data_IF_460981141201
#
_entry.id   IF_460981141201
#
_cell.length_a   1.000
_cell.length_b   1.000
_cell.length_c   1.000
_cell.angle_alpha   90.00
_cell.angle_beta   90.00
_cell.angle_gamma   90.00
#
_symmetry.space_group_name_H-M   'P 1'
#
loop_
_entity.id
_entity.type
_entity.pdbx_description
1 polymer ?
#
# COMPACT_ATOMS: atom_id res chain seq x y z
N UNK A 1 14.88 -46.36 2.99
CA UNK A 1 13.69 -46.48 2.75
C UNK A 1 12.68 -46.00 3.73
N UNK A 2 13.21 -44.78 4.28
CA UNK A 2 12.44 -44.13 5.58
C UNK A 2 12.32 -42.82 5.47
N UNK A 3 12.79 -42.47 4.54
CA UNK A 3 12.95 -40.51 4.51
C UNK A 3 11.50 -39.58 3.85
N UNK A 4 10.79 -41.15 3.32
CA UNK A 4 9.91 -40.59 2.71
C UNK A 4 8.81 -40.16 3.42
N UNK A 5 9.01 -40.67 4.34
CA UNK A 5 7.24 -40.58 5.54
C UNK A 5 7.26 -39.04 6.50
N UNK A 6 8.76 -39.09 6.90
CA UNK A 6 9.31 -37.63 7.42
C UNK A 6 8.42 -36.43 6.87
N UNK A 7 8.95 -36.23 5.54
CA UNK A 7 8.31 -35.00 4.70
C UNK A 7 6.59 -35.42 4.79
N UNK A 8 6.21 -35.82 4.24
CA UNK A 8 4.48 -36.26 4.36
C UNK A 8 3.68 -35.66 6.05
N UNK A 9 4.48 -35.89 6.95
CA UNK A 9 4.37 -35.88 8.15
C UNK A 9 4.23 -33.71 8.03
N UNK A 10 5.28 -33.50 7.53
CA UNK A 10 5.13 -32.31 7.29
C UNK A 10 4.17 -31.10 6.97
N UNK A 11 3.97 -31.54 6.00
CA UNK A 11 2.75 -31.17 4.83
C UNK A 11 1.52 -31.30 5.95
N UNK A 12 0.97 -32.19 6.08
CA UNK A 12 -0.31 -32.27 6.78
C UNK A 12 -0.39 -31.73 8.02
N UNK A 13 0.20 -30.43 8.34
CA UNK A 13 -0.03 -29.37 8.89
C UNK A 13 -0.38 -28.75 8.18
N UNK A 14 -1.35 -28.71 6.86
CA UNK A 14 -2.16 -27.84 6.53
C UNK A 14 -3.03 -27.60 6.56
N UNK A 15 -3.39 -26.45 7.38
CA UNK A 15 -4.12 -25.67 8.11
C UNK A 15 -5.64 -25.99 8.52
N UNK A 16 -5.97 -25.89 9.41
CA UNK A 16 -7.59 -25.97 9.63
C UNK A 16 -7.94 -24.52 8.77
N UNK A 17 -8.46 -24.36 7.91
CA UNK A 17 -8.94 -23.86 6.88
C UNK A 17 -10.23 -22.37 7.71
N UNK A 18 -8.84 -21.76 8.46
CA UNK A 18 -9.50 -20.55 9.11
C UNK A 18 -10.31 -19.49 8.22
N UNK A 19 -11.15 -19.56 9.26
CA UNK A 19 -12.58 -18.46 8.42
C UNK A 19 -11.85 -16.91 7.33
N UNK A 20 -11.09 -16.65 8.53
CA UNK A 20 -9.54 -15.64 7.93
C UNK A 20 -9.64 -15.22 6.73
N UNK A 21 -8.79 -16.93 6.27
CA UNK A 21 -8.03 -17.08 4.91
C UNK A 21 -8.85 -17.37 4.15
N UNK A 22 -10.12 -17.31 4.19
CA UNK A 22 -11.55 -17.81 3.07
C UNK A 22 -12.08 -16.08 2.73
N UNK A 23 -11.78 -14.76 3.80
CA UNK A 23 -12.44 -13.63 3.71
C UNK A 23 -11.71 -12.80 2.31
N UNK A 24 -12.85 -12.32 1.77
CA UNK A 24 -12.31 -10.96 0.24
C UNK A 24 -11.28 -9.76 1.04
N UNK A 25 -10.08 -9.31 0.65
CA UNK A 25 -9.66 -8.48 0.47
C UNK A 25 -10.22 -7.12 1.02
N UNK A 26 -10.81 -7.19 0.15
CA UNK A 26 -12.33 -5.92 0.78
C UNK A 26 -12.96 -6.23 1.87
N UNK A 27 -13.39 -7.21 2.16
CA UNK A 27 -13.85 -7.54 3.74
C UNK A 27 -12.98 -6.85 4.71
N UNK A 28 -11.94 -7.73 4.69
CA UNK A 28 -10.71 -7.24 5.56
C UNK A 28 -10.60 -5.75 5.17
N UNK A 29 -10.25 -5.45 4.25
CA UNK A 29 -9.92 -4.48 4.29
C UNK A 29 -11.02 -2.94 5.23
N UNK A 30 -11.96 -3.13 4.70
CA UNK A 30 -13.24 -2.37 5.64
C UNK A 30 -13.14 -3.35 7.26
N UNK A 31 -12.99 -4.01 7.52
CA UNK A 31 -13.12 -4.44 9.03
C UNK A 31 -11.31 -4.04 9.88
N UNK A 32 -10.76 -3.71 9.38
CA UNK A 32 -9.48 -3.58 9.48
C UNK A 32 -9.48 -1.66 9.23
N UNK A 33 -10.28 -0.86 8.38
CA UNK A 33 -10.35 0.47 8.40
C UNK A 33 -11.28 0.57 9.85
N UNK A 34 -12.39 -0.13 9.64
CA UNK A 34 -13.47 0.08 10.98
C UNK A 34 -12.80 -0.29 12.45
N UNK A 35 -12.06 -1.23 12.45
CA UNK A 35 -10.82 -1.34 14.27
C UNK A 35 -9.96 -0.08 14.17
N UNK A 36 -9.52 0.63 12.72
CA UNK A 36 -8.29 1.41 12.86
C UNK A 36 -9.06 2.92 13.50
N UNK A 37 -10.64 2.82 12.85
CA UNK A 37 -11.23 4.56 12.98
C UNK A 37 -11.88 4.28 13.79
N UNK A 38 -12.12 3.17 15.33
CA UNK A 38 -12.81 2.74 16.20
C UNK A 38 -11.61 3.29 17.06
N UNK A 39 -11.12 2.41 17.17
CA UNK A 39 -9.57 2.83 17.57
C UNK A 39 -9.40 4.48 17.85
N UNK A 40 -8.77 4.94 17.23
CA UNK A 40 -8.90 6.47 16.74
C UNK A 40 -9.10 7.44 17.70
N UNK A 41 -11.21 6.78 17.51
CA UNK A 41 -12.08 7.55 18.38
C UNK A 41 -11.98 7.47 19.74
N UNK A 42 -11.75 6.13 20.09
CA UNK A 42 -11.36 6.06 21.74
C UNK A 42 -10.32 6.51 22.20
N UNK A 43 -8.98 6.77 21.48
CA UNK A 43 -7.83 7.65 21.83
C UNK A 43 -7.82 8.43 21.69
N UNK A 44 -8.77 9.24 20.75
CA UNK A 44 -8.92 10.72 20.91
C UNK A 44 -10.12 11.38 22.21
N UNK A 45 -11.24 10.92 22.05
CA UNK A 45 -12.52 11.39 22.61
C UNK A 45 -12.29 10.79 24.32
N UNK A 46 -12.09 8.97 24.30
CA UNK A 46 -12.51 9.07 25.08
C UNK A 46 -10.94 8.48 26.05
N UNK A 47 -9.93 8.03 26.18
CA UNK A 47 -8.80 8.84 26.39
C UNK A 47 -7.73 9.30 26.39
N UNK A 48 -8.29 10.52 25.82
CA UNK A 48 -7.81 11.80 25.86
C UNK A 48 -6.39 11.85 25.83
N UNK A 49 -5.89 10.82 24.98
CA UNK A 49 -3.97 10.54 24.80
C UNK A 49 -3.76 11.54 24.21
N UNK A 50 -4.58 12.56 23.36
CA UNK A 50 -3.72 13.59 22.41
C UNK A 50 -3.51 14.67 23.32
N UNK A 51 -3.92 14.93 25.16
CA UNK A 51 -3.21 15.82 25.48
C UNK A 51 -1.93 15.07 26.46
N UNK A 52 -1.55 14.04 26.16
CA UNK A 52 -0.33 13.53 26.83
C UNK A 52 0.80 13.28 26.34
N UNK A 53 2.01 13.14 26.58
CA UNK A 53 3.45 12.92 25.61
C UNK A 53 3.12 11.64 25.13
N UNK A 54 2.32 10.88 25.34
CA UNK A 54 1.68 9.66 24.34
C UNK A 54 1.11 9.83 22.94
N UNK A 55 0.70 11.49 23.23
CA UNK A 55 0.20 11.52 21.78
C UNK A 55 -0.87 10.91 21.14
N UNK A 56 -1.23 11.09 20.10
CA UNK A 56 -2.09 9.78 19.13
C UNK A 56 -1.56 8.83 18.38
N UNK A 57 -0.08 8.35 18.93
CA UNK A 57 0.62 7.46 19.00
C UNK A 57 -0.03 5.91 19.05
N UNK A 58 -0.72 5.54 20.11
CA UNK A 58 -1.46 4.02 20.86
C UNK A 58 -2.53 4.06 19.07
N UNK A 59 -3.73 4.82 18.82
CA UNK A 59 -4.34 4.80 17.75
C UNK A 59 -3.79 4.41 16.29
N UNK A 60 -2.52 4.89 16.35
CA UNK A 60 -1.59 4.33 15.01
C UNK A 60 -1.05 3.22 15.32
N UNK A 61 -0.34 2.91 16.51
CA UNK A 61 0.38 1.69 16.67
C UNK A 61 -0.81 0.24 16.68
N UNK A 62 -1.95 0.01 17.52
CA UNK A 62 -2.49 -0.67 17.72
C UNK A 62 -2.91 -1.37 16.51
N UNK A 63 -3.55 -0.09 15.58
CA UNK A 63 -4.50 -1.21 14.12
C UNK A 63 -3.00 -1.52 13.51
N UNK A 64 -2.07 -1.09 13.59
CA UNK A 64 -1.08 -1.60 12.10
C UNK A 64 -0.52 -3.34 12.86
N UNK A 65 -0.38 -3.04 14.72
CA UNK A 65 0.04 -4.51 14.96
C UNK A 65 -1.26 -5.58 14.66
N UNK A 66 -2.06 -5.33 14.70
CA UNK A 66 -3.41 -5.78 14.44
C UNK A 66 -3.64 -6.60 12.88
N UNK A 67 -3.37 -5.61 11.85
CA UNK A 67 -3.48 -5.74 10.76
C UNK A 67 -2.01 -6.80 10.33
N UNK A 68 -0.61 -6.10 10.78
CA UNK A 68 0.55 -6.82 10.72
C UNK A 68 0.52 -8.50 11.21
N UNK A 69 -0.28 -8.81 12.88
CA UNK A 69 -0.68 -9.95 13.52
C UNK A 69 -1.72 -10.54 12.94
N UNK A 70 -2.57 -10.18 12.08
CA UNK A 70 -3.44 -11.16 11.03
C UNK A 70 -3.01 -11.36 9.60
N UNK A 71 -2.00 -10.71 8.93
CA UNK A 71 -1.38 -11.17 7.74
C UNK A 71 -0.29 -11.90 7.73
N UNK A 72 0.14 -11.84 9.05
CA UNK A 72 1.34 -12.51 9.60
C UNK A 72 0.45 -14.40 9.97
N UNK A 73 -0.16 -13.96 10.44
CA UNK A 73 -1.01 -15.72 10.93
C UNK A 73 -1.89 -16.34 10.27
N UNK A 74 -2.43 -15.33 8.91
CA UNK A 74 -3.46 -16.27 8.33
C UNK A 74 -3.07 -16.10 6.64
N UNK A 75 -2.34 -15.06 6.46
CA UNK A 75 -2.01 -14.70 5.14
C UNK A 75 -0.57 -14.29 5.00
N UNK A 76 0.34 -15.22 5.20
CA UNK A 76 2.07 -14.78 5.47
C UNK A 76 2.63 -14.18 4.31
N UNK A 77 1.69 -14.92 2.85
CA UNK A 77 2.27 -15.08 1.94
C UNK A 77 2.00 -13.59 0.98
N UNK A 78 0.71 -12.97 1.87
CA UNK A 78 0.56 -11.78 0.56
C UNK A 78 1.09 -10.42 1.84
N UNK A 79 1.59 -10.53 2.97
CA UNK A 79 2.47 -9.57 3.38
C UNK A 79 3.09 -8.42 2.68
N UNK A 80 3.60 -9.31 1.77
CA UNK A 80 4.73 -8.53 1.18
C UNK A 80 3.56 -7.72 -0.30
N UNK A 81 3.05 -8.21 -0.60
CA UNK A 81 1.97 -7.79 -1.85
C UNK A 81 0.71 -7.14 -1.83
N UNK A 82 0.06 -7.10 -0.53
CA UNK A 82 -0.50 -6.55 -0.37
C UNK A 82 -0.54 -5.28 0.74
N UNK A 83 0.18 -5.75 1.96
CA UNK A 83 0.37 -4.53 2.72
C UNK A 83 1.24 -3.47 2.49
N UNK A 84 2.24 -4.19 1.31
CA UNK A 84 3.62 -3.06 0.72
C UNK A 84 4.56 -3.27 1.58
N UNK A 85 4.78 -4.29 2.04
CA UNK A 85 6.07 -4.08 3.08
C UNK A 85 7.02 -5.09 2.34
N UNK A 86 7.74 -4.59 1.54
CA UNK A 86 8.58 -5.30 0.45
C UNK A 86 10.02 -5.21 1.37
N UNK A 87 10.78 -6.04 1.39
CA UNK A 87 12.08 -5.82 1.79
C UNK A 87 12.98 -5.25 0.83
N UNK A 88 12.64 -5.96 -0.16
CA UNK A 88 13.27 -4.87 -1.38
C UNK A 88 13.62 -3.31 -1.24
N UNK A 89 14.53 -2.85 -1.74
CA UNK A 89 14.69 -1.23 -1.14
C UNK A 89 14.15 -0.37 -0.14
N UNK A 90 14.24 -1.80 1.12
CA UNK A 90 13.66 -0.68 2.33
C UNK A 90 14.50 0.35 2.81
N UNK A 91 16.20 -0.15 2.69
CA UNK A 91 16.88 0.73 2.85
C UNK A 91 17.00 2.46 2.18
N UNK A 92 16.55 2.27 0.77
CA UNK A 92 16.56 2.97 -0.04
C UNK A 92 15.25 3.79 0.26
N UNK A 93 14.08 3.34 0.38
CA UNK A 93 13.25 4.12 0.83
C UNK A 93 13.15 4.53 2.19
N UNK A 94 14.21 3.93 3.66
CA UNK A 94 13.97 4.78 4.37
C UNK A 94 14.74 5.73 3.67
N UNK A 95 16.30 6.00 3.67
CA UNK A 95 17.10 6.89 3.04
C UNK A 95 16.19 8.21 2.52
N UNK A 96 15.55 7.85 1.70
CA UNK A 96 14.80 8.99 1.06
C UNK A 96 13.38 9.68 2.05
N UNK A 97 13.08 8.43 2.74
CA UNK A 97 11.80 8.92 3.98
C UNK A 97 12.63 10.10 4.45
N UNK A 98 13.79 9.54 5.06
CA UNK A 98 14.57 10.50 6.43
C UNK A 98 14.80 11.62 5.59
N UNK A 99 15.31 11.82 3.99
CA UNK A 99 15.68 12.48 3.62
C UNK A 99 14.50 13.94 3.09
N UNK A 100 13.43 12.92 2.69
CA UNK A 100 12.54 14.09 2.70
C UNK A 100 11.46 14.60 3.89
N UNK A 101 11.81 13.72 4.52
CA UNK A 101 11.61 14.36 6.51
C UNK A 101 12.25 15.20 6.63
N UNK A 102 13.87 15.35 6.34
CA UNK A 102 14.71 16.50 6.86
C UNK A 102 14.12 17.75 5.76
N UNK A 103 14.13 17.51 4.65
CA UNK A 103 13.54 19.19 4.06
C UNK A 103 12.13 19.72 4.11
N UNK A 104 11.77 18.54 4.77
CA UNK A 104 10.29 19.24 5.18
C UNK A 104 10.32 20.07 6.23
N UNK A 105 11.15 19.40 7.04
CA UNK A 105 11.12 19.65 9.10
C UNK A 105 11.94 21.09 8.50
N UNK A 106 12.85 21.22 7.96
CA UNK A 106 13.81 22.50 7.66
C UNK A 106 13.05 23.40 7.01
N UNK A 107 12.47 23.20 5.93
CA UNK A 107 11.05 23.97 4.89
C UNK A 107 9.87 24.64 5.61
N UNK A 108 9.74 24.07 6.86
CA UNK A 108 8.37 24.45 7.47
C UNK A 108 9.23 25.49 8.47
N UNK A 109 10.00 25.05 9.24
CA UNK A 109 11.00 25.75 11.09
C UNK A 109 11.75 26.97 9.55
N UNK A 110 12.39 26.84 8.68
CA UNK A 110 13.49 28.15 8.13
C UNK A 110 12.38 28.54 7.55
N UNK A 111 11.52 27.97 6.40
CA UNK A 111 10.99 28.42 5.29
C UNK A 111 9.69 29.34 5.74
N UNK A 112 9.07 29.21 7.05
CA UNK A 112 8.33 29.41 7.91
C UNK A 112 8.53 31.28 8.28
N UNK A 113 9.80 31.34 9.21
CA UNK A 113 10.90 32.31 9.82
C UNK A 113 10.93 33.07 8.24
N UNK A 114 11.40 32.93 7.25
CA UNK A 114 12.02 33.91 6.51
C UNK A 114 11.02 34.42 5.53
N UNK A 115 9.90 33.37 5.40
CA UNK A 115 8.85 34.35 4.96
C UNK A 115 7.90 34.96 5.56
N UNK A 116 7.97 35.01 6.93
CA UNK A 116 7.37 35.99 7.95
C UNK A 116 8.65 36.76 8.09
N UNK A 117 9.63 36.78 7.73
CA UNK A 117 11.17 37.97 8.23
C UNK A 117 10.89 39.14 7.24
N UNK A 118 10.38 37.88 5.89
CA UNK A 118 10.58 38.91 4.49
C UNK A 118 8.99 39.78 4.14
N UNK A 119 7.87 39.65 4.57
CA UNK A 119 6.32 39.82 4.01
C UNK A 119 5.99 40.64 5.47
N UNK A 120 6.44 40.30 6.56
CA UNK A 120 5.71 40.29 8.04
C UNK A 120 6.61 41.82 8.65
N UNK A 121 7.81 41.23 9.38
CA UNK A 121 8.77 41.70 10.03
C UNK A 121 10.25 41.50 10.03
N UNK A 122 11.31 42.56 9.41
CA UNK A 122 12.35 41.95 8.81
C UNK A 122 13.00 41.65 10.11
N UNK A 123 12.92 42.41 11.38
CA UNK A 123 13.40 42.14 12.37
C UNK A 123 13.50 40.80 13.35
N UNK A 124 12.55 39.87 12.43
CA UNK A 124 12.46 38.66 13.29
C UNK A 124 13.63 37.89 13.47
N UNK A 125 14.54 37.41 14.18
CA UNK A 125 15.55 36.71 14.91
C UNK A 125 15.09 35.07 13.59
N UNK A 126 16.04 35.00 12.74
CA UNK A 126 15.94 34.32 11.92
C UNK A 126 16.86 32.76 12.41
N UNK A 127 15.99 32.32 13.93
CA UNK A 127 16.44 31.20 14.22
C UNK A 127 15.93 29.90 14.22
N UNK A 128 16.78 28.99 14.02
CA UNK A 128 16.39 27.39 13.86
C UNK A 128 16.11 26.97 15.15
N UNK A 129 14.61 26.98 15.35
CA UNK A 129 14.37 26.01 16.46
C UNK A 129 13.81 24.80 16.28
N UNK A 130 14.22 23.68 16.72
CA UNK A 130 14.42 21.93 16.80
C UNK A 130 13.24 22.34 17.72
N UNK A 131 11.77 22.24 17.12
CA UNK A 131 10.86 21.68 17.82
C UNK A 131 10.79 20.65 19.19
N UNK A 132 10.58 20.68 20.32
CA UNK A 132 11.14 19.78 21.51
C UNK A 132 12.79 18.56 21.01
N UNK A 133 13.45 18.84 21.16
CA UNK A 133 14.84 18.28 21.20
C UNK A 133 14.63 17.15 22.13
N UNK A 134 14.26 17.26 22.83
CA UNK A 134 14.17 15.61 24.05
C UNK A 134 13.00 14.71 23.47
N UNK A 135 12.12 14.98 22.68
CA UNK A 135 11.03 14.19 22.19
C UNK A 135 11.72 13.87 20.66
N UNK A 136 12.64 14.13 20.04
CA UNK A 136 12.73 13.60 18.93
C UNK A 136 13.00 12.53 18.32
N UNK A 137 13.54 11.72 19.40
CA UNK A 137 13.46 10.07 19.55
C UNK A 137 12.26 9.50 19.27
N UNK A 138 11.63 10.25 20.29
CA UNK A 138 9.79 9.62 20.39
C UNK A 138 8.75 10.16 18.86
N UNK A 139 9.09 11.40 18.53
CA UNK A 139 8.72 11.58 17.25
C UNK A 139 9.26 11.39 15.92
N UNK A 140 10.40 10.18 15.44
CA UNK A 140 10.54 9.92 15.19
C UNK A 140 10.09 8.17 15.05
N UNK A 141 9.44 7.24 15.84
CA UNK A 141 8.94 6.73 16.38
C UNK A 141 7.68 7.08 16.38
N UNK A 142 6.98 7.78 16.34
CA UNK A 142 5.10 8.45 16.18
C UNK A 142 5.14 8.16 14.50
N UNK A 143 5.97 8.99 14.18
CA UNK A 143 6.50 9.34 12.13
C UNK A 143 6.63 8.34 11.66
N UNK A 144 7.25 7.38 12.04
CA UNK A 144 7.86 5.88 11.59
C UNK A 144 6.31 4.98 11.88
N UNK A 145 5.80 4.88 12.46
CA UNK A 145 4.40 4.01 13.11
C UNK A 145 3.53 4.74 12.39
N UNK A 146 3.38 6.36 11.87
CA UNK A 146 2.38 6.49 10.71
C UNK A 146 2.65 5.95 9.83
N UNK A 147 3.90 6.50 8.98
CA UNK A 147 4.06 6.19 7.89
C UNK A 147 3.76 4.78 7.41
N UNK A 148 4.00 3.61 8.32
CA UNK A 148 3.88 2.20 8.37
C UNK A 148 2.08 1.98 8.44
N UNK A 149 1.96 2.49 9.26
CA UNK A 149 -0.06 2.34 8.99
C UNK A 149 -0.20 2.85 8.06
N UNK A 150 -0.03 3.92 7.12
CA UNK A 150 -0.21 4.52 6.01
C UNK A 150 0.03 3.86 5.10
N UNK A 151 1.05 3.42 4.80
CA UNK A 151 1.34 2.18 3.80
C UNK A 151 0.53 0.91 3.81
N UNK A 152 0.54 0.71 5.36
CA UNK A 152 -0.44 -0.93 5.06
C UNK A 152 -1.74 -0.54 4.88
N UNK A 153 -1.98 0.34 5.38
CA UNK A 153 -3.75 0.27 5.66
C UNK A 153 -4.26 0.83 4.42
N UNK A 154 -3.55 2.14 3.62
CA UNK A 154 -4.55 2.98 2.84
C UNK A 154 -3.59 2.37 1.59
N UNK A 155 -2.39 2.54 1.42
CA UNK A 155 -1.62 1.86 0.09
C UNK A 155 -1.76 0.96 0.21
N UNK A 156 -1.67 -0.25 0.73
CA UNK A 156 -1.66 -1.47 0.73
C UNK A 156 -2.66 -2.44 0.84
N UNK A 157 -3.71 -2.11 1.75
CA UNK A 157 -4.93 -3.09 2.01
C UNK A 157 -6.31 -2.28 1.44
N UNK A 158 -6.30 -1.33 1.70
CA UNK A 158 -7.36 -0.64 0.68
C UNK A 158 -7.41 -0.58 -0.72
N UNK A 159 -6.39 -0.22 -1.28
CA UNK A 159 -6.08 -0.40 -2.78
C UNK A 159 -6.03 -1.53 -3.05
N UNK A 160 -5.45 -2.59 -2.68
CA UNK A 160 -5.62 -3.88 -3.00
C UNK A 160 -7.20 -4.54 -2.85
N UNK A 161 -7.68 -4.39 -1.86
CA UNK A 161 -8.98 -4.37 -1.99
C UNK A 161 -10.16 -3.83 -2.88
N UNK A 162 -9.56 -2.24 -3.23
CA UNK A 162 -11.13 -1.95 -4.39
C UNK A 162 -10.22 -2.14 -6.01
N UNK A 163 -9.09 -2.60 -5.68
CA UNK A 163 -8.89 -3.30 -7.18
C UNK A 163 -9.55 -4.53 -7.50
N UNK A 164 -9.87 -5.81 -6.28
CA UNK A 164 -10.43 -6.72 -6.76
C UNK A 164 -12.02 -6.52 -7.65
N UNK A 165 -12.30 -5.59 -7.51
CA UNK A 165 -13.64 -4.97 -8.26
C UNK A 165 -13.90 -3.75 -9.17
N UNK A 166 -12.75 -3.27 -9.05
CA UNK A 166 -12.51 -1.54 -9.93
C UNK A 166 -11.14 -1.47 -10.49
N UNK A 167 -11.05 -0.70 -11.39
CA UNK A 167 -10.08 -0.02 -11.89
C UNK A 167 -8.83 0.24 -11.41
N UNK A 168 -7.37 0.07 -11.34
CA UNK A 168 -6.45 0.59 -10.19
C UNK A 168 -6.50 1.92 -9.92
N UNK A 169 -7.37 3.34 -10.98
CA UNK A 169 -6.65 4.66 -10.79
C UNK A 169 -8.38 4.91 -10.04
N UNK A 170 -9.50 4.19 -9.91
CA UNK A 170 -10.17 3.65 -9.40
C UNK A 170 -10.24 3.76 -7.52
N UNK A 171 -9.44 2.37 -7.51
CA UNK A 171 -8.91 2.17 -6.48
C UNK A 171 -8.10 3.23 -5.47
N UNK A 172 -7.04 3.99 -6.07
CA UNK A 172 -6.61 4.64 -5.60
C UNK A 172 -7.01 5.83 -5.40
N UNK A 173 -8.17 6.27 -6.16
CA UNK A 173 -8.81 7.56 -5.69
C UNK A 173 -9.78 7.74 -4.75
N UNK A 174 -10.71 6.06 -4.21
CA UNK A 174 -11.06 5.66 -3.28
C UNK A 174 -10.08 5.67 -2.36
N UNK A 175 -9.02 5.15 -2.41
CA UNK A 175 -8.41 4.93 -0.67
C UNK A 175 -7.57 6.53 -0.56
N UNK A 176 -7.38 7.24 -1.49
CA UNK A 176 -6.95 8.54 -1.19
C UNK A 176 -8.02 9.40 -0.46
N UNK A 177 -9.72 9.22 -1.40
CA UNK A 177 -10.67 9.79 -0.40
C UNK A 177 -10.60 9.46 1.18
N UNK A 178 -10.84 8.71 1.55
CA UNK A 178 -10.83 7.83 2.68
C UNK A 178 -9.65 8.13 3.53
N UNK A 179 -8.10 8.01 3.02
CA UNK A 179 -7.11 8.37 3.50
C UNK A 179 -7.69 10.29 4.04
N UNK A 180 -7.79 11.08 2.89
CA UNK A 180 -8.33 12.68 3.51
C UNK A 180 -9.63 12.59 4.40
N UNK A 181 -10.30 11.62 4.53
CA UNK A 181 -11.34 11.96 5.38
C UNK A 181 -10.66 11.25 6.83
N UNK A 182 -9.66 10.58 6.80
CA UNK A 182 -8.82 9.64 8.14
C UNK A 182 -8.17 11.03 8.96
N UNK A 183 -7.78 11.77 8.28
CA UNK A 183 -6.74 13.20 8.47
C UNK A 183 -7.86 14.31 8.74
N UNK A 184 -9.00 14.26 8.36
CA UNK A 184 -9.82 15.48 8.54
C UNK A 184 -10.03 15.65 10.31
N UNK A 185 -10.00 14.51 11.09
CA UNK A 185 -10.42 14.45 12.54
C UNK A 185 -9.00 15.42 13.27
N UNK A 186 -8.26 15.47 12.44
CA UNK A 186 -6.93 16.36 13.35
C UNK A 186 -7.19 17.74 13.40
N UNK A 187 -8.04 18.90 12.75
CA UNK A 187 -8.58 20.11 12.93
C UNK A 187 -9.78 19.75 13.60
N UNK A 188 -10.53 19.22 14.09
CA UNK A 188 -11.49 18.89 15.13
C UNK A 188 -11.23 19.03 16.34
N UNK A 189 -10.04 18.13 16.52
CA UNK A 189 -9.50 17.85 17.45
C UNK A 189 -8.47 18.83 17.98
N UNK A 190 -8.05 19.65 17.64
CA UNK A 190 -7.35 20.94 17.57
C UNK A 190 -7.96 21.89 17.98
N UNK A 191 -9.46 22.05 17.99
CA UNK A 191 -10.05 23.22 18.39
C UNK A 191 -10.12 24.22 17.60
N UNK A 192 -10.57 23.68 16.12
CA UNK A 192 -10.91 24.53 14.75
C UNK A 192 -12.43 24.22 14.60
N UNK A 193 -12.86 25.46 14.63
CA UNK A 193 -14.39 25.55 14.82
C UNK A 193 -14.94 26.52 13.57
N UNK A 194 -16.09 26.27 13.00
CA UNK A 194 -15.97 26.65 12.29
C UNK A 194 -16.01 26.87 10.73
N UNK A 195 -15.99 27.68 10.01
CA UNK A 195 -15.04 27.87 9.04
C UNK A 195 -14.09 27.74 8.48
N UNK A 196 -12.84 27.64 9.85
CA UNK A 196 -11.26 27.68 10.04
C UNK A 196 -11.40 26.31 10.15
N UNK A 197 -12.23 25.41 10.39
CA UNK A 197 -12.29 23.73 10.38
C UNK A 197 -12.20 23.33 9.11
N UNK A 198 -13.40 23.95 8.23
CA UNK A 198 -13.78 23.36 7.14
C UNK A 198 -12.44 23.92 6.24
N UNK A 199 -12.00 24.61 6.67
CA UNK A 199 -11.33 25.16 5.20
C UNK A 199 -9.57 24.31 5.40
N UNK A 200 -9.57 24.02 6.93
CA UNK A 200 -8.33 22.87 6.74
C UNK A 200 -8.49 21.38 6.43
N UNK A 201 -10.02 20.90 6.99
CA UNK A 201 -10.34 19.83 6.32
C UNK A 201 -10.27 19.84 5.21
N UNK A 202 -11.04 20.54 4.00
CA UNK A 202 -10.90 20.91 2.74
C UNK A 202 -9.51 20.86 1.91
N UNK A 203 -8.60 21.72 2.66
CA UNK A 203 -7.22 21.54 2.21
C UNK A 203 -6.50 20.42 2.36
N UNK A 204 -6.72 19.58 3.95
CA UNK A 204 -5.67 18.52 3.91
C UNK A 204 -6.23 17.53 2.86
N UNK A 205 -7.47 16.91 2.92
CA UNK A 205 -8.39 16.10 1.94
C UNK A 205 -7.96 16.51 0.62
N UNK A 206 -7.75 18.04 -0.02
CA UNK A 206 -7.06 17.75 -1.43
C UNK A 206 -6.16 17.32 -1.48
N UNK A 207 -5.00 18.01 -0.61
CA UNK A 207 -3.79 17.95 -0.90
C UNK A 207 -3.14 16.31 -0.25
N UNK A 208 -3.48 15.57 0.64
CA UNK A 208 -3.16 13.78 0.57
C UNK A 208 -3.98 13.11 -0.44
N UNK A 209 -5.10 13.82 -0.94
CA UNK A 209 -5.87 13.19 -2.39
C UNK A 209 -4.54 13.28 -3.72
N UNK A 210 -3.99 14.57 -3.85
CA UNK A 210 -3.52 14.76 -4.81
C UNK A 210 -1.61 13.78 -4.56
N UNK A 211 -1.29 14.30 -3.11
CA UNK A 211 -0.03 13.27 -2.95
C UNK A 211 -0.09 11.95 -3.08
N UNK A 212 -1.55 11.15 -2.96
CA UNK A 212 -1.88 9.85 -3.00
C UNK A 212 -1.67 9.51 -4.44
N UNK A 213 -2.37 10.60 -5.48
CA UNK A 213 -2.58 10.06 -6.76
C UNK A 213 -1.82 10.38 -7.71
N UNK A 214 -0.56 11.20 -7.52
CA UNK A 214 0.69 11.34 -8.19
C UNK A 214 1.81 10.06 -8.14
N UNK A 215 2.16 9.79 -6.69
CA UNK A 215 3.00 9.09 -6.55
C UNK A 215 3.27 7.77 -7.05
N UNK A 216 2.01 7.08 -7.19
CA UNK A 216 2.21 5.08 -7.47
C UNK A 216 1.58 5.17 -8.98
N UNK A 217 0.65 5.79 -9.90
CA UNK A 217 1.07 4.93 -11.75
C UNK A 217 2.07 4.49 -11.97
N UNK A 218 3.67 4.95 -11.99
CA UNK A 218 4.65 4.21 -11.97
C UNK A 218 4.82 3.06 -11.54
N UNK A 219 4.68 2.88 -10.03
CA UNK A 219 5.45 1.68 -9.35
C UNK A 219 4.19 0.23 -9.52
N UNK A 220 2.92 0.76 -9.93
CA UNK A 220 1.97 -0.32 -10.15
C UNK A 220 2.35 -1.11 -11.68
N UNK A 221 2.62 -0.21 -12.52
CA UNK A 221 2.42 -0.69 -13.63
C UNK A 221 4.01 -1.83 -13.84
N UNK A 222 5.00 -1.61 -13.20
CA UNK A 222 6.26 -2.34 -13.19
C UNK A 222 5.62 -3.73 -12.38
N UNK A 223 4.80 -3.86 -12.08
CA UNK A 223 4.79 -4.75 -10.60
C UNK A 223 3.54 -6.13 -10.91
N UNK A 224 2.67 -5.76 -11.59
CA UNK A 224 1.75 -6.36 -11.96
C UNK A 224 1.78 -7.62 -13.32
N UNK A 225 2.63 -7.26 -14.03
CA UNK A 225 2.83 -8.10 -15.38
C UNK A 225 3.21 -9.62 -15.01
N UNK A 226 3.50 -10.34 -13.68
CA UNK A 226 4.37 -10.92 -13.30
C UNK A 226 3.32 -12.35 -11.96
N UNK A 227 1.99 -11.76 -11.85
CA UNK A 227 1.48 -12.66 -11.28
C UNK A 227 -0.03 -12.00 -11.17
N UNK A 228 -0.76 -13.18 -12.16
CA UNK A 228 -2.00 -13.55 -12.13
C UNK A 228 -2.39 -14.37 -11.23
N UNK A 229 -3.08 -14.00 -10.39
CA UNK A 229 -3.63 -15.05 -8.91
C UNK A 229 -4.07 -15.86 -10.40
N UNK A 230 -3.99 -16.93 -10.70
CA UNK A 230 -4.98 -17.94 -11.16
C UNK A 230 -5.82 -17.81 -10.40
N UNK A 231 -6.96 -17.73 -10.85
CA UNK A 231 -8.49 -17.98 -10.29
C UNK A 231 -8.62 -19.61 -9.71
N UNK A 232 -8.73 -19.75 -8.63
CA UNK A 232 -9.63 -21.21 -7.97
C UNK A 232 -10.51 -21.69 -9.12
N UNK A 233 -10.46 -22.61 -9.58
CA UNK A 233 -11.70 -23.33 -10.35
C UNK A 233 -12.67 -23.18 -9.73
N UNK A 234 -13.76 -22.56 -9.75
CA UNK A 234 -14.63 -22.76 -9.04
C UNK A 234 -15.57 -24.10 -10.15
N UNK A 235 -15.46 -25.34 -9.31
CA UNK A 235 -15.88 -26.90 -10.16
C UNK A 235 -17.59 -26.26 -9.77
N UNK A 236 -17.73 -25.97 -10.79
CA UNK A 236 -19.24 -26.20 -11.48
C UNK A 236 -19.43 -27.09 -12.53
N UNK A 237 -19.94 -28.21 -12.51
CA UNK A 237 -20.75 -29.00 -12.98
C UNK A 237 -21.45 -28.28 -14.09
N UNK A 238 -21.02 -28.76 -15.46
CA UNK A 238 -21.62 -28.17 -16.63
C UNK A 238 -20.81 -28.67 -18.14
N UNK A 239 -21.32 -29.68 -18.79
CA UNK A 239 -21.45 -29.45 -20.09
C UNK A 239 -19.97 -29.73 -21.25
N UNK A 240 -19.95 -30.51 -21.28
CA UNK A 240 -19.04 -31.34 -22.63
C UNK A 240 -19.25 -30.27 -24.00
N UNK A 241 -17.97 -29.85 -24.34
CA UNK A 241 -17.77 -29.37 -25.89
C UNK A 241 -16.99 -28.87 -26.14
N UNK A 242 -16.12 -28.51 -26.23
CA UNK A 242 -14.74 -28.18 -27.15
C UNK A 242 -13.27 -29.01 -27.25
N UNK A 243 -13.55 -30.19 -27.72
CA UNK A 243 -12.29 -30.84 -28.03
C UNK A 243 -12.70 -30.96 -29.55
N UNK A 244 -12.04 -30.17 -30.64
CA UNK A 244 -11.72 -30.45 -32.09
C UNK A 244 -11.13 -28.31 -32.43
N UNK A 245 -9.87 -28.55 -31.99
CA UNK A 245 -10.05 -27.08 -32.43
C UNK A 245 -7.97 -27.15 -31.52
N UNK A 246 -7.47 -28.41 -31.82
CA UNK A 246 -6.14 -28.60 -31.41
C UNK A 246 -4.97 -29.21 -32.56
N UNK A 247 -5.65 -29.65 -33.52
CA UNK A 247 -4.80 -30.35 -34.31
C UNK A 247 -4.56 -30.01 -35.50
N UNK A 248 -5.07 -28.88 -35.84
CA UNK A 248 -4.78 -27.98 -37.30
C UNK A 248 -3.53 -27.21 -37.52
N UNK A 249 -2.91 -26.98 -36.56
CA UNK A 249 -2.09 -26.23 -36.93
C UNK A 249 -0.48 -26.64 -36.57
N UNK A 250 -0.23 -27.78 -36.72
CA UNK A 250 0.56 -28.67 -36.83
C UNK A 250 1.30 -29.36 -38.23
N UNK A 251 0.15 -29.02 -39.19
CA UNK A 251 0.06 -29.62 -40.71
C UNK A 251 0.48 -28.75 -41.53
N UNK A 252 0.29 -27.29 -41.12
CA UNK A 252 0.91 -26.02 -42.19
C UNK A 252 1.68 -26.00 -41.57
N UNK A 253 3.44 -26.58 -40.85
CA UNK A 253 4.66 -26.04 -40.73
C UNK A 253 5.46 -26.63 -41.28
N UNK A 254 4.55 -27.84 -42.17
CA UNK A 254 5.58 -29.22 -42.69
C UNK A 254 6.08 -28.96 -44.08
N UNK A 255 5.05 -27.81 -44.71
CA UNK A 255 4.90 -27.67 -46.30
C UNK A 255 6.01 -26.10 -46.24
N UNK A 256 6.23 -25.58 -45.61
CA UNK A 256 7.04 -24.15 -45.50
C UNK A 256 8.54 -24.41 -45.93
N UNK A 257 8.74 -25.81 -45.29
CA UNK A 257 10.40 -26.07 -45.37
C UNK A 257 11.12 -26.87 -46.47
N UNK A 258 9.94 -27.13 -47.42
CA UNK A 258 10.59 -28.02 -48.66
C UNK A 258 10.83 -27.00 -49.77
N UNK A 259 9.86 -26.16 -49.42
CA UNK A 259 10.23 -24.93 -50.89
C UNK A 259 11.74 -24.19 -50.81
N UNK A 260 12.45 -23.84 -49.80
CA UNK A 260 13.85 -23.48 -49.83
C UNK A 260 15.25 -24.20 -50.41
N UNK A 261 14.99 -25.11 -50.29
CA UNK A 261 16.11 -25.83 -50.11
C UNK A 261 15.53 -26.26 -52.11
N UNK A 262 15.23 -25.73 -52.95
CA UNK A 262 14.85 -26.11 -54.28
C UNK A 262 15.33 -25.54 -55.32
N UNK A 263 16.27 -24.03 -54.63
CA UNK A 263 16.33 -22.35 -55.16
C UNK A 263 17.87 -22.62 -54.93
N UNK A 264 18.61 -23.24 -54.56
CA UNK A 264 20.06 -22.87 -54.61
C UNK A 264 20.92 -23.44 -55.22
N UNK A 265 20.41 -24.73 -56.40
CA UNK A 265 20.83 -25.72 -57.37
C UNK A 265 21.37 -25.31 -58.63
N UNK A 266 21.00 -24.49 -59.39
CA UNK A 266 21.68 -23.73 -60.74
C UNK A 266 22.42 -22.69 -60.83
N UNK A 267 23.54 -22.94 -60.22
CA UNK A 267 24.43 -22.04 -61.72
C UNK A 267 25.97 -22.68 -61.92
N UNK A 268 25.64 -23.79 -63.51
CA UNK A 268 26.69 -23.63 -63.60
C UNK A 268 26.71 -22.97 -65.13
N UNK A 269 27.98 -22.82 -65.83
CA UNK A 269 28.34 -22.02 -66.40
C UNK A 269 27.92 -22.51 -68.36
N UNK A 270 28.59 -21.88 -69.08
CA UNK A 270 29.63 -21.91 -69.23
C UNK A 270 30.16 -20.41 -69.29
#
# INVERSE_FOLDING_TARGET
MATAQVHKIIDTKEAESSTWSSFSLLKIGGIMLTIAAAWRIIDQFVLNLGSTWMNILPSKLFPFLIILGLFWKYRPRETESVLGLSRNNFQAQLFFGFLIGLVISFGIDFGGTIVYGVFIDPTYPLQLHILNEGLLVYMFFFFLTNALLEETLFRGLLINAFKTHQSTNRAILMSAVIFGIWHAGWPIVNGAIGLNALSEIVSMVFFTTIHDTRTRPYLLNSRTDGYYISDVPLDIHTSRRCSMEVQDRTALNSMASDDWQNKQGRKKGP
#
